data_IF_339543113652
#
_entry.id   IF_339543113652
#
_cell.length_a   1.000
_cell.length_b   1.000
_cell.length_c   1.000
_cell.angle_alpha   90.00
_cell.angle_beta   90.00
_cell.angle_gamma   90.00
#
_symmetry.space_group_name_H-M   'P 1'
#
loop_
_entity.id
_entity.type
_entity.pdbx_description
1 polymer ?
#
# COMPACT_ATOMS: atom_id res chain seq x y z
N UNK A 1 -12.22 6.53 23.22
CA UNK A 1 -11.39 5.49 23.00
C UNK A 1 -11.26 4.49 21.85
N UNK A 2 -12.74 3.87 22.19
CA UNK A 2 -13.14 2.68 21.39
C UNK A 2 -12.83 2.79 19.76
N UNK A 3 -13.20 4.53 19.38
CA UNK A 3 -13.28 4.40 17.87
C UNK A 3 -11.66 4.64 17.25
N UNK A 4 -10.58 4.62 17.78
CA UNK A 4 -9.33 5.09 17.69
C UNK A 4 -8.41 3.61 17.22
N UNK A 5 -9.16 1.90 18.20
CA UNK A 5 -8.69 1.04 17.93
C UNK A 5 -9.52 0.58 16.29
N UNK A 6 -10.51 0.97 16.42
CA UNK A 6 -10.98 0.75 14.81
C UNK A 6 -10.57 0.96 13.40
N UNK A 7 -10.14 1.65 13.88
CA UNK A 7 -9.19 3.02 12.64
C UNK A 7 -8.25 2.26 12.28
N UNK A 8 -6.94 2.17 13.43
CA UNK A 8 -6.02 1.43 13.65
C UNK A 8 -5.80 -0.20 13.08
N UNK A 9 -7.07 -1.24 13.52
CA UNK A 9 -7.53 -2.47 12.78
C UNK A 9 -7.45 -2.78 11.20
N UNK A 10 -8.07 -1.45 10.68
CA UNK A 10 -8.12 -1.20 9.25
C UNK A 10 -7.47 -1.64 8.31
N UNK A 11 -6.21 -0.67 8.60
CA UNK A 11 -4.96 -0.25 7.71
C UNK A 11 -3.68 -0.97 8.57
N UNK A 12 -2.87 -2.05 7.71
CA UNK A 12 -2.22 -2.44 8.40
C UNK A 12 -0.64 -2.09 8.61
N UNK A 13 -0.68 -0.70 7.92
CA UNK A 13 0.50 -0.19 7.68
C UNK A 13 0.86 0.61 9.37
N UNK A 14 -0.88 0.99 9.96
CA UNK A 14 -1.32 2.25 11.10
C UNK A 14 -1.03 1.45 11.96
N UNK A 15 -1.70 0.29 11.89
CA UNK A 15 -1.74 -1.19 13.06
C UNK A 15 0.08 -1.26 13.38
N UNK A 16 0.82 -2.00 12.61
CA UNK A 16 2.65 -1.61 12.73
C UNK A 16 2.46 -0.71 12.70
N UNK A 17 2.69 0.51 12.98
CA UNK A 17 3.57 1.57 13.50
C UNK A 17 3.12 1.42 15.13
N UNK A 18 1.59 1.13 15.55
CA UNK A 18 0.99 1.51 16.62
C UNK A 18 1.50 0.07 17.48
N UNK A 19 1.76 -1.07 17.29
CA UNK A 19 2.21 -2.40 18.48
C UNK A 19 3.84 -1.98 17.97
N UNK A 20 4.81 -1.91 17.26
CA UNK A 20 5.90 -1.53 17.40
C UNK A 20 6.65 -0.30 18.45
N UNK A 21 5.91 0.05 18.86
CA UNK A 21 6.01 1.73 19.88
C UNK A 21 6.65 3.00 19.31
N UNK A 22 6.08 2.78 17.97
CA UNK A 22 6.55 3.85 17.16
C UNK A 22 5.29 5.00 17.64
N UNK A 23 5.58 5.78 18.80
CA UNK A 23 4.46 6.76 19.11
C UNK A 23 5.13 7.97 17.99
N UNK A 24 4.78 7.99 16.55
CA UNK A 24 4.54 9.30 15.99
C UNK A 24 3.07 10.00 17.22
N UNK A 25 3.50 10.68 17.85
CA UNK A 25 3.25 12.32 18.49
C UNK A 25 2.43 12.31 16.63
N UNK A 26 0.91 12.62 16.30
CA UNK A 26 0.29 12.52 15.39
C UNK A 26 0.44 14.16 14.82
N UNK A 27 2.14 14.03 14.15
CA UNK A 27 2.73 15.37 13.63
C UNK A 27 2.03 16.08 12.23
N UNK A 28 1.16 15.16 11.40
CA UNK A 28 0.56 15.33 10.69
C UNK A 28 -0.92 15.70 10.48
N UNK A 29 -1.84 15.12 11.60
CA UNK A 29 -3.11 15.73 12.26
C UNK A 29 -3.42 16.09 13.24
N UNK A 30 -3.28 17.39 13.90
CA UNK A 30 -4.17 18.17 14.27
C UNK A 30 -5.04 17.47 14.12
N UNK A 31 -6.20 17.22 15.34
CA UNK A 31 -7.40 16.72 14.60
C UNK A 31 -8.49 17.87 14.71
N UNK A 32 -7.83 18.94 13.57
CA UNK A 32 -8.93 19.75 13.16
C UNK A 32 -10.73 19.06 13.17
N UNK A 33 -11.30 19.75 13.27
CA UNK A 33 -12.57 19.45 12.91
C UNK A 33 -13.37 18.69 12.08
N UNK A 34 -13.89 17.25 12.08
CA UNK A 34 -13.77 16.07 11.51
C UNK A 34 -14.62 17.22 10.12
N UNK A 35 -14.28 16.96 8.82
CA UNK A 35 -14.41 17.47 7.65
C UNK A 35 -15.86 17.05 7.66
N UNK A 36 -16.52 18.43 7.22
CA UNK A 36 -17.84 18.45 7.05
C UNK A 36 -18.01 17.18 5.53
N UNK A 37 -19.67 16.75 5.62
CA UNK A 37 -20.28 15.93 4.36
C UNK A 37 -19.80 16.66 3.24
N UNK A 38 -19.94 18.29 3.26
CA UNK A 38 -19.78 19.07 2.06
C UNK A 38 -18.73 19.36 1.73
N UNK A 39 -17.71 19.28 2.49
CA UNK A 39 -16.10 19.63 2.35
C UNK A 39 -15.74 18.71 1.17
N UNK A 40 -16.34 16.92 1.55
CA UNK A 40 -15.56 15.86 0.84
C UNK A 40 -16.56 15.87 -0.18
N UNK A 41 -17.64 16.25 -0.58
CA UNK A 41 -18.39 16.54 -1.62
C UNK A 41 -17.66 17.06 -2.68
N UNK A 42 -16.97 18.40 -2.34
CA UNK A 42 -16.75 19.43 -2.85
C UNK A 42 -15.51 19.23 -3.48
N UNK A 43 -14.37 18.54 -2.47
CA UNK A 43 -13.14 18.15 -3.05
C UNK A 43 -13.45 16.89 -3.65
N UNK A 44 -14.15 16.30 -3.98
CA UNK A 44 -14.74 15.32 -5.69
C UNK A 44 -15.20 16.07 -6.47
N UNK A 45 -16.06 16.87 -6.33
CA UNK A 45 -16.40 17.97 -7.48
C UNK A 45 -14.88 18.72 -8.00
N UNK A 46 -13.92 18.82 -7.29
CA UNK A 46 -12.74 19.63 -7.52
C UNK A 46 -12.00 18.75 -8.35
N UNK A 47 -11.77 17.79 -7.66
CA UNK A 47 -10.80 16.72 -9.09
C UNK A 47 -11.51 16.41 -9.77
N UNK A 48 -13.09 15.93 -10.34
CA UNK A 48 -13.44 15.97 -11.20
C UNK A 48 -13.30 17.15 -12.12
N UNK A 49 -13.62 18.29 -11.84
CA UNK A 49 -13.29 19.30 -12.67
C UNK A 49 -11.95 19.18 -13.20
N UNK A 50 -10.89 19.26 -12.24
CA UNK A 50 -9.52 19.43 -13.05
C UNK A 50 -9.41 18.25 -13.84
N UNK A 51 -9.77 17.29 -13.56
CA UNK A 51 -9.79 15.97 -14.82
C UNK A 51 -10.35 16.21 -16.40
N UNK A 52 -11.58 16.78 -15.64
CA UNK A 52 -12.22 17.54 -16.75
C UNK A 52 -12.20 18.75 -18.24
N UNK A 53 -11.11 19.42 -17.10
CA UNK A 53 -10.69 20.64 -17.64
C UNK A 53 -8.98 20.40 -17.97
N UNK A 54 -8.75 19.20 -17.70
CA UNK A 54 -7.05 18.85 -17.43
C UNK A 54 -5.93 19.80 -16.82
N UNK A 55 -6.83 20.51 -15.83
CA UNK A 55 -5.96 21.61 -14.86
C UNK A 55 -5.73 21.43 -14.02
N UNK A 56 -4.49 20.72 -13.53
CA UNK A 56 -4.35 20.39 -11.39
C UNK A 56 -3.69 21.42 -10.85
N UNK A 57 -4.36 22.60 -10.59
CA UNK A 57 -3.81 23.46 -9.67
C UNK A 57 -3.81 23.17 -8.64
N UNK A 58 -3.46 23.63 -7.63
CA UNK A 58 -3.31 24.16 -6.06
C UNK A 58 -4.75 23.66 -5.69
N UNK A 59 -5.95 23.55 -6.27
CA UNK A 59 -7.36 23.25 -5.41
C UNK A 59 -7.57 21.85 -5.67
N UNK A 60 -7.13 21.47 -6.42
CA UNK A 60 -6.52 19.89 -7.12
C UNK A 60 -5.90 19.39 -5.59
N UNK A 61 -5.01 19.81 -5.23
CA UNK A 61 -3.87 19.42 -4.35
C UNK A 61 -4.44 19.44 -3.30
N UNK A 62 -5.12 20.74 -2.85
CA UNK A 62 -5.69 20.66 -1.21
C UNK A 62 -7.23 19.48 -1.37
N UNK A 63 -7.69 19.60 -2.47
CA UNK A 63 -9.09 18.12 -2.57
C UNK A 63 -8.29 16.92 -2.26
N UNK A 64 -7.43 16.75 -2.99
CA UNK A 64 -7.03 15.85 -2.40
C UNK A 64 -6.34 15.01 -0.96
N UNK A 65 -5.59 16.40 -0.57
CA UNK A 65 -5.03 16.52 0.94
C UNK A 65 -6.38 16.18 2.11
N UNK A 66 -7.28 16.70 1.55
CA UNK A 66 -8.52 17.06 2.28
C UNK A 66 -9.47 15.80 2.36
N UNK A 67 -9.02 14.78 1.10
CA UNK A 67 -9.88 13.56 1.10
C UNK A 67 -9.09 12.84 2.02
N UNK A 68 -8.13 12.73 1.84
CA UNK A 68 -6.92 11.66 2.71
C UNK A 68 -6.85 12.19 3.90
N UNK A 69 -6.58 13.18 4.21
CA UNK A 69 -7.20 13.39 6.05
C UNK A 69 -8.23 13.14 6.68
N UNK A 70 -9.34 12.40 5.77
CA UNK A 70 -10.56 12.28 6.22
C UNK A 70 -10.50 10.35 5.45
N UNK A 71 -9.74 9.62 5.61
CA UNK A 71 -9.17 8.55 5.10
C UNK A 71 -10.31 7.22 5.81
N UNK A 72 -10.30 7.58 7.25
CA UNK A 72 -10.67 7.22 8.40
C UNK A 72 -12.39 6.76 8.16
N UNK A 73 -13.02 8.04 7.49
CA UNK A 73 -14.27 8.27 7.52
C UNK A 73 -14.95 8.09 6.43
N UNK A 74 -14.15 7.88 5.56
CA UNK A 74 -14.36 8.05 3.93
C UNK A 74 -15.17 6.64 3.37
N UNK A 75 -16.14 6.75 2.79
CA UNK A 75 -15.97 5.70 1.92
C UNK A 75 -15.37 5.89 -0.03
N UNK A 76 -14.54 5.80 -0.39
CA UNK A 76 -14.69 5.59 -1.53
C UNK A 76 -15.14 4.57 -2.78
N UNK A 77 -16.20 4.79 -3.50
CA UNK A 77 -16.98 3.89 -4.48
C UNK A 77 -16.39 3.84 -5.87
N UNK A 78 -16.23 3.17 -6.58
CA UNK A 78 -16.47 2.45 -7.64
C UNK A 78 -16.33 3.43 -8.95
N UNK A 79 -17.44 4.43 -8.38
CA UNK A 79 -17.09 5.74 -9.48
C UNK A 79 -15.83 6.91 -9.32
N UNK A 80 -15.62 7.04 -8.06
CA UNK A 80 -14.40 7.56 -7.55
C UNK A 80 -13.16 6.73 -7.60
N UNK A 81 -13.02 5.86 -7.35
CA UNK A 81 -11.94 4.80 -8.30
C UNK A 81 -11.68 4.66 -9.42
N UNK A 82 -12.88 5.06 -10.38
CA UNK A 82 -12.48 4.88 -11.56
C UNK A 82 -12.10 6.16 -12.11
N UNK A 83 -12.33 7.67 -11.07
CA UNK A 83 -11.76 8.69 -11.52
C UNK A 83 -10.29 8.79 -11.38
N UNK A 84 -9.99 8.44 -10.11
CA UNK A 84 -8.39 8.03 -9.36
C UNK A 84 -7.60 7.38 -10.21
N UNK A 85 -8.30 6.32 -11.09
CA UNK A 85 -7.55 5.50 -11.84
C UNK A 85 -7.17 6.09 -13.49
N UNK A 86 -8.34 7.00 -13.65
CA UNK A 86 -8.03 8.15 -15.21
C UNK A 86 -7.12 8.96 -15.18
N UNK A 87 -7.10 9.89 -13.60
CA UNK A 87 -5.82 10.69 -13.44
C UNK A 87 -4.67 9.84 -13.78
N UNK A 88 -4.40 8.78 -12.73
CA UNK A 88 -3.04 7.84 -12.54
C UNK A 88 -2.78 7.36 -14.44
N UNK A 89 -3.63 7.28 -15.49
CA UNK A 89 -3.36 6.92 -16.57
C UNK A 89 -3.55 7.74 -17.54
N UNK A 90 -3.08 9.27 -16.94
CA UNK A 90 -2.88 10.24 -17.92
C UNK A 90 -1.63 10.36 -17.78
N UNK A 91 -0.72 10.57 -19.18
CA UNK A 91 0.64 10.65 -19.73
C UNK A 91 0.84 12.21 -20.46
N UNK A 92 -0.08 13.00 -20.56
CA UNK A 92 0.19 13.85 -21.38
C UNK A 92 0.02 15.64 -20.38
N UNK A 93 0.08 15.24 -19.34
CA UNK A 93 -0.59 16.10 -18.34
C UNK A 93 0.29 15.87 -16.88
N UNK A 94 1.51 16.93 -16.82
CA UNK A 94 2.59 16.70 -15.79
C UNK A 94 1.70 17.28 -13.76
N UNK A 95 1.51 15.74 -13.42
CA UNK A 95 0.90 16.20 -12.00
C UNK A 95 2.35 16.68 -10.94
N UNK A 96 1.28 17.18 -9.64
CA UNK A 96 2.49 17.84 -9.03
C UNK A 96 3.24 15.89 -7.87
N UNK A 97 4.56 15.61 -8.02
CA UNK A 97 4.82 14.44 -7.58
C UNK A 97 3.53 13.97 -6.37
N UNK A 98 3.70 14.49 -5.03
CA UNK A 98 2.88 14.54 -4.14
C UNK A 98 1.16 14.16 -4.40
N UNK A 99 0.76 14.14 -5.74
CA UNK A 99 -0.66 14.22 -5.88
C UNK A 99 -0.73 12.20 -6.35
N UNK A 100 0.02 12.05 -7.08
CA UNK A 100 0.14 10.37 -7.34
C UNK A 100 -0.24 9.81 -5.84
N UNK A 101 1.18 9.98 -4.91
CA UNK A 101 0.90 9.23 -3.61
C UNK A 101 -0.25 9.22 -2.66
N UNK A 102 -1.10 10.68 -3.38
CA UNK A 102 -2.33 10.47 -2.47
C UNK A 102 -3.32 10.31 -3.24
N UNK A 103 -3.36 9.99 -4.55
CA UNK A 103 -4.45 9.37 -5.15
C UNK A 103 -3.94 7.81 -5.20
N UNK A 104 -3.07 7.13 -5.31
CA UNK A 104 -2.57 5.65 -4.25
C UNK A 104 -3.26 5.44 -2.98
N UNK A 105 -2.99 6.33 -2.13
CA UNK A 105 -3.42 6.36 -0.83
C UNK A 105 -5.23 6.26 -1.16
N UNK A 106 -5.88 6.91 -1.81
CA UNK A 106 -7.34 6.76 -2.12
C UNK A 106 -7.51 5.73 -2.39
N UNK A 107 -7.10 5.28 -3.64
CA UNK A 107 -7.03 3.64 -4.25
C UNK A 107 -6.72 2.56 -3.06
N UNK A 108 -5.96 2.72 -2.27
CA UNK A 108 -5.98 1.84 -0.92
C UNK A 108 -6.84 1.88 -0.07
N UNK A 109 -7.56 2.90 0.39
CA UNK A 109 -8.55 3.37 1.07
C UNK A 109 -10.27 2.59 0.44
N UNK A 110 -9.62 2.90 -1.02
CA UNK A 110 -10.86 2.19 -1.85
C UNK A 110 -11.13 0.39 -1.70
N UNK A 111 -9.86 -0.18 -1.37
CA UNK A 111 -9.80 -1.47 -1.82
C UNK A 111 -9.93 -1.86 -0.55
N UNK A 112 -9.30 -1.34 0.54
CA UNK A 112 -9.60 -1.82 1.72
C UNK A 112 -10.94 -1.67 2.47
N UNK A 113 -11.53 -0.90 1.82
CA UNK A 113 -13.56 -0.50 2.64
C UNK A 113 -14.44 -0.63 1.59
N UNK A 114 -13.79 -1.68 0.46
CA UNK A 114 -14.65 -2.23 -0.47
C UNK A 114 -15.05 -3.62 0.09
N UNK A 115 -16.41 -4.19 0.04
CA UNK A 115 -16.83 -5.29 -0.19
C UNK A 115 -16.26 -6.60 -0.97
N UNK A 116 -16.96 -6.16 -2.28
CA UNK A 116 -16.83 -6.16 -3.78
C UNK A 116 -16.52 -5.16 -5.24
N UNK A 117 -14.96 -5.27 -4.73
CA UNK A 117 -14.63 -4.34 -5.74
C UNK A 117 -14.97 -4.34 -7.30
N UNK A 118 -14.74 -3.58 -8.49
CA UNK A 118 -15.14 -3.99 -9.84
C UNK A 118 -13.33 -4.41 -10.18
N UNK A 119 -13.38 -5.63 -10.70
CA UNK A 119 -12.04 -6.74 -10.87
C UNK A 119 -11.85 -5.92 -12.60
N UNK A 120 -12.32 -4.83 -12.98
CA UNK A 120 -11.99 -4.24 -14.54
C UNK A 120 -11.51 -2.96 -13.70
N UNK A 121 -11.96 -2.23 -12.95
CA UNK A 121 -11.41 -1.63 -12.28
C UNK A 121 -10.13 -1.62 -11.27
N UNK A 122 -10.10 -2.42 -11.00
CA UNK A 122 -8.67 -3.17 -10.54
C UNK A 122 -7.89 -3.30 -11.18
N UNK A 123 -7.85 -4.08 -12.23
CA UNK A 123 -7.18 -4.35 -13.42
C UNK A 123 -6.39 -3.06 -14.07
N UNK A 124 -7.69 -1.97 -14.40
CA UNK A 124 -7.32 -0.44 -14.60
C UNK A 124 -6.56 0.15 -14.10
N UNK A 125 -6.65 0.14 -12.91
CA UNK A 125 -5.72 0.26 -11.61
C UNK A 125 -3.95 0.12 -11.39
N UNK A 126 -3.90 -1.23 -11.65
CA UNK A 126 -2.70 -2.03 -12.20
C UNK A 126 -1.86 -1.92 -13.28
N UNK A 127 -2.99 -1.44 -14.13
CA UNK A 127 -1.95 -0.92 -15.46
C UNK A 127 -1.95 0.65 -14.94
N UNK A 128 -2.35 0.95 -14.80
CA UNK A 128 -2.07 2.83 -14.55
C UNK A 128 -0.94 2.86 -13.92
N UNK A 129 -0.94 2.51 -12.78
CA UNK A 129 -0.02 2.54 -12.02
C UNK A 129 1.29 1.70 -12.76
N UNK A 130 1.09 0.64 -13.04
CA UNK A 130 2.73 0.33 -13.72
C UNK A 130 2.66 0.87 -14.99
N UNK A 131 2.09 1.40 -15.46
CA UNK A 131 2.51 2.23 -17.56
C UNK A 131 2.87 4.10 -16.36
N UNK A 132 2.63 4.28 -14.89
CA UNK A 132 3.63 5.49 -14.42
C UNK A 132 4.67 4.85 -14.07
N UNK A 133 5.00 4.02 -13.84
CA UNK A 133 6.71 3.21 -13.52
C UNK A 133 7.67 2.88 -14.92
N UNK A 134 6.74 2.48 -15.88
CA UNK A 134 7.44 2.45 -17.24
C UNK A 134 7.54 3.50 -17.91
N UNK A 135 7.02 4.46 -17.73
CA UNK A 135 7.03 6.01 -18.28
C UNK A 135 8.93 6.39 -17.76
N UNK A 136 9.58 6.17 -18.47
CA UNK A 136 10.64 6.68 -18.10
C UNK A 136 11.24 8.54 -18.14
N UNK A 137 10.05 8.91 -18.26
CA UNK A 137 9.92 10.60 -18.10
C UNK A 137 10.12 10.75 -16.50
N UNK A 138 9.85 10.22 -15.42
CA UNK A 138 10.28 10.47 -14.30
C UNK A 138 11.34 10.10 -13.26
N UNK A 139 12.72 10.66 -14.03
CA UNK A 139 13.88 9.92 -13.14
C UNK A 139 14.11 10.19 -12.07
N UNK A 140 13.14 10.79 -11.06
CA UNK A 140 13.64 10.85 -9.89
C UNK A 140 12.07 10.22 -9.39
N UNK A 141 11.91 9.05 -8.90
CA UNK A 141 10.86 8.50 -7.95
C UNK A 141 10.92 8.88 -6.57
N UNK A 142 10.17 9.22 -5.80
CA UNK A 142 9.75 9.82 -4.95
C UNK A 142 9.50 8.11 -4.12
N UNK A 143 10.42 7.71 -2.82
CA UNK A 143 10.26 6.48 -2.03
C UNK A 143 8.75 6.59 -1.67
N UNK A 144 7.79 7.91 -1.40
CA UNK A 144 6.84 7.61 -0.89
C UNK A 144 5.83 6.91 -1.71
N UNK A 145 5.72 7.31 -3.08
CA UNK A 145 5.69 6.98 -4.18
C UNK A 145 5.62 5.36 -4.49
N UNK A 146 6.88 4.69 -4.56
CA UNK A 146 7.14 3.55 -4.84
C UNK A 146 6.36 2.40 -3.01
N UNK A 147 6.60 3.34 -2.01
CA UNK A 147 5.46 2.96 -0.33
C UNK A 147 4.21 2.47 -0.74
N UNK A 148 3.79 3.84 -1.13
CA UNK A 148 1.96 3.50 -1.78
C UNK A 148 1.91 2.90 -2.86
N UNK A 149 2.40 2.23 -3.39
CA UNK A 149 2.10 1.43 -4.78
C UNK A 149 2.49 0.10 -4.29
N UNK A 150 3.23 -0.66 -3.60
CA UNK A 150 3.66 -1.44 -3.07
C UNK A 150 1.93 -1.57 -2.17
N UNK A 151 2.03 -0.93 -1.45
CA UNK A 151 0.97 -1.10 -0.38
C UNK A 151 -0.05 -1.31 -0.98
N UNK A 152 -0.68 -0.57 -2.01
CA UNK A 152 -2.05 -0.64 -2.73
C UNK A 152 -1.95 -2.39 -3.86
N UNK A 153 -0.59 -2.38 -4.58
CA UNK A 153 -0.78 -3.66 -4.79
C UNK A 153 -0.67 -4.63 -4.24
N UNK A 154 -0.07 -5.25 -3.10
CA UNK A 154 0.03 -5.87 -2.04
C UNK A 154 -2.01 -6.07 -1.64
N UNK A 155 -2.66 -5.40 -1.20
CA UNK A 155 -3.94 -4.74 -0.69
C UNK A 155 -4.87 -5.34 -2.06
N UNK A 156 -4.78 -5.57 -3.58
CA UNK A 156 -5.43 -5.66 -4.58
C UNK A 156 -5.06 -7.24 -4.62
N UNK A 157 -3.64 -7.73 -4.12
CA UNK A 157 -3.69 -9.23 -4.24
C UNK A 157 -4.52 -10.05 -3.15
N UNK A 158 -4.46 -9.11 -1.90
CA UNK A 158 -5.55 -9.78 -0.70
C UNK A 158 -7.37 -9.69 -0.94
N UNK A 159 -7.47 -9.12 -2.06
CA UNK A 159 -9.03 -9.03 -1.99
C UNK A 159 -9.37 -10.55 -2.26
N UNK A 160 -10.59 -10.87 -1.52
CA UNK A 160 -11.11 -12.17 -1.81
C UNK A 160 -11.95 -12.16 -2.64
N UNK A 161 -12.67 -11.21 -3.37
CA UNK A 161 -13.54 -11.18 -4.04
C UNK A 161 -12.99 -11.55 -5.65
N UNK A 162 -11.51 -11.37 -5.34
CA UNK A 162 -11.00 -10.77 -6.86
C UNK A 162 -10.98 -12.15 -7.69
N UNK A 163 -10.91 -12.28 -8.73
CA UNK A 163 -10.07 -13.42 -9.21
C UNK A 163 -8.44 -13.50 -9.12
N UNK A 164 -8.08 -15.23 -9.59
CA UNK A 164 -7.12 -15.41 -9.53
C UNK A 164 -6.13 -14.60 -10.48
N UNK A 165 -6.34 -14.35 -11.97
CA UNK A 165 -5.64 -13.20 -12.26
C UNK A 165 -5.53 -12.40 -12.36
N UNK A 166 -6.53 -11.29 -11.44
CA UNK A 166 -6.19 -9.95 -10.86
C UNK A 166 -5.12 -9.70 -10.00
N UNK A 167 -5.50 -11.04 -8.98
CA UNK A 167 -4.49 -11.01 -7.98
C UNK A 167 -2.80 -11.79 -8.06
N UNK A 168 -2.96 -12.10 -9.42
CA UNK A 168 -1.43 -12.23 -10.02
C UNK A 168 -0.97 -11.31 -10.68
N UNK A 169 -1.75 -10.42 -11.44
CA UNK A 169 -1.51 -9.09 -11.78
C UNK A 169 -0.83 -8.25 -10.95
N UNK A 170 -1.79 -8.13 -9.82
CA UNK A 170 -1.45 -6.99 -8.71
C UNK A 170 -0.07 -7.74 -7.89
N UNK A 171 -0.01 -9.35 -7.57
CA UNK A 171 1.53 -9.72 -7.03
C UNK A 171 2.84 -9.78 -8.44
N UNK A 172 2.87 -9.92 -9.21
CA UNK A 172 3.46 -9.04 -10.38
C UNK A 172 4.33 -7.68 -10.30
N UNK A 173 3.21 -6.91 -10.16
CA UNK A 173 3.37 -5.50 -10.11
C UNK A 173 3.99 -5.23 -8.59
N UNK A 174 3.92 -5.75 -7.15
CA UNK A 174 4.01 -5.40 -6.16
C UNK A 174 5.90 -6.55 -6.83
N UNK A 175 5.85 -7.70 -6.85
CA UNK A 175 7.48 -8.12 -7.29
C UNK A 175 8.33 -6.66 -8.08
N UNK A 176 7.45 -6.54 -9.05
CA UNK A 176 8.44 -5.78 -9.94
C UNK A 176 8.77 -4.71 -8.79
N UNK A 177 7.79 -3.79 -8.78
CA UNK A 177 8.42 -2.79 -7.56
C UNK A 177 9.68 -3.04 -6.30
N UNK A 178 9.24 -3.85 -6.00
CA UNK A 178 10.65 -4.52 -5.11
C UNK A 178 11.55 -5.07 -4.95
N UNK A 179 11.59 -5.40 -6.42
CA UNK A 179 13.18 -5.53 -7.00
C UNK A 179 13.65 -4.59 -7.97
N UNK A 180 12.81 -3.33 -7.86
CA UNK A 180 13.32 -2.65 -9.12
C UNK A 180 14.28 -1.67 -7.75
N UNK A 181 15.77 -0.70 -8.17
CA UNK A 181 16.26 -0.36 -7.30
C UNK A 181 15.77 0.75 -5.94
N UNK A 182 14.89 1.12 -6.58
CA UNK A 182 14.01 2.43 -5.74
C UNK A 182 13.46 1.38 -4.13
N UNK A 183 13.23 0.56 -4.36
CA UNK A 183 12.95 -0.35 -2.93
C UNK A 183 14.16 -0.37 -1.76
N UNK A 184 15.10 0.07 -2.50
CA UNK A 184 16.26 0.39 -1.42
C UNK A 184 16.39 1.66 -1.24
N UNK A 185 15.77 2.60 -1.29
CA UNK A 185 15.74 4.06 -1.49
C UNK A 185 14.50 4.55 -0.11
N UNK A 186 13.57 3.57 -0.18
CA UNK A 186 12.22 3.42 1.23
C UNK A 186 13.43 3.08 2.22
N UNK A 187 14.50 2.14 2.29
CA UNK A 187 15.12 1.84 3.28
C UNK A 187 15.64 3.08 4.38
N UNK A 188 16.13 4.09 3.32
CA UNK A 188 16.24 5.11 3.94
C UNK A 188 15.73 6.24 4.41
N UNK A 189 13.92 6.14 4.69
CA UNK A 189 13.20 6.75 4.95
C UNK A 189 12.36 5.77 6.36
N UNK A 190 12.85 5.32 7.02
CA UNK A 190 12.42 4.60 7.73
C UNK A 190 10.79 4.57 8.27
N UNK A 191 9.99 6.01 7.81
CA UNK A 191 8.72 6.28 8.07
C UNK A 191 7.82 5.46 6.97
N UNK A 192 8.51 5.29 6.29
CA UNK A 192 8.06 4.06 5.06
C UNK A 192 8.25 2.71 4.95
N UNK A 193 8.66 2.53 5.82
CA UNK A 193 9.01 0.78 6.27
C UNK A 193 7.82 0.47 6.75
N UNK A 194 6.73 0.85 7.40
CA UNK A 194 5.42 -0.04 7.85
C UNK A 194 4.80 0.04 7.21
N UNK A 195 4.36 0.92 5.39
CA UNK A 195 3.90 1.45 4.32
C UNK A 195 4.13 -0.42 3.95
N UNK A 196 5.57 -0.29 3.19
CA UNK A 196 5.80 -1.53 2.61
C UNK A 196 5.51 -2.59 3.26
N UNK A 197 5.80 -2.83 4.57
CA UNK A 197 5.69 -4.02 5.07
C UNK A 197 4.37 -4.83 4.60
N UNK A 198 3.29 -3.81 4.88
CA UNK A 198 2.01 -3.54 5.20
C UNK A 198 1.20 -4.03 3.80
N UNK A 199 2.47 -3.79 2.63
CA UNK A 199 1.72 -4.10 1.38
C UNK A 199 2.55 -5.97 1.27
N UNK A 200 3.34 -5.87 1.85
CA UNK A 200 3.93 -7.63 1.63
C UNK A 200 2.71 -8.62 2.39
N UNK A 201 2.62 -7.79 3.72
CA UNK A 201 1.77 -8.47 4.47
C UNK A 201 0.51 -9.23 3.55
N UNK A 202 -0.36 -8.16 3.36
CA UNK A 202 -1.61 -8.17 2.55
C UNK A 202 -1.03 -9.69 0.98
N UNK A 203 0.20 -8.99 0.35
CA UNK A 203 0.58 -10.23 -0.73
C UNK A 203 0.45 -11.49 -0.25
N UNK A 204 1.06 -11.26 1.55
CA UNK A 204 1.56 -12.79 1.83
C UNK A 204 0.45 -13.76 2.33
N UNK A 205 -0.69 -12.66 2.77
CA UNK A 205 -1.93 -13.40 2.56
C UNK A 205 -2.94 -13.35 1.51
N UNK A 206 -2.49 -13.25 0.44
CA UNK A 206 -3.43 -13.56 -0.91
C UNK A 206 -3.91 -15.18 -0.99
N UNK A 207 -4.73 -15.70 -1.05
CA UNK A 207 -5.42 -16.82 -1.91
C UNK A 207 -4.28 -17.71 -2.87
N UNK A 208 -3.20 -16.63 -3.27
CA UNK A 208 -2.30 -17.71 -4.46
C UNK A 208 -1.00 -17.54 -3.84
N UNK A 209 -0.43 -18.53 -4.31
CA UNK A 209 0.93 -18.96 -3.74
C UNK A 209 2.42 -18.51 -4.73
N UNK A 210 1.76 -17.60 -5.75
CA UNK A 210 2.66 -17.11 -7.14
C UNK A 210 3.43 -16.08 -6.07
N UNK A 211 4.80 -16.58 -6.43
CA UNK A 211 5.47 -14.97 -5.91
C UNK A 211 5.94 -15.33 -4.30
N UNK A 212 5.24 -16.01 -3.80
CA UNK A 212 5.27 -15.99 -1.98
C UNK A 212 6.82 -16.18 -1.82
N UNK A 213 7.27 -17.41 -2.03
CA UNK A 213 9.26 -17.15 -1.86
C UNK A 213 10.03 -16.25 -1.92
N UNK A 214 9.32 -14.76 -3.12
CA UNK A 214 10.00 -13.93 -3.36
C UNK A 214 9.63 -13.13 -2.13
N UNK A 215 8.11 -12.92 -2.39
CA UNK A 215 7.99 -12.19 -0.96
C UNK A 215 8.59 -12.55 0.23
N UNK A 216 9.19 -13.31 1.06
CA UNK A 216 9.80 -14.25 1.78
C UNK A 216 10.95 -13.51 1.78
N UNK A 217 11.48 -13.70 0.53
CA UNK A 217 13.27 -13.46 -0.01
C UNK A 217 13.15 -11.70 0.62
N UNK A 218 12.16 -10.90 -0.01
CA UNK A 218 12.17 -9.71 0.40
C UNK A 218 12.05 -9.12 1.90
N UNK A 219 11.04 -9.87 2.54
CA UNK A 219 10.84 -9.31 3.78
C UNK A 219 12.13 -9.85 4.86
N UNK A 220 12.63 -10.81 4.62
CA UNK A 220 13.77 -11.38 5.32
C UNK A 220 15.30 -10.46 5.11
N UNK A 221 15.38 -10.74 3.35
CA UNK A 221 16.59 -10.50 3.08
C UNK A 221 16.87 -9.37 2.98
N UNK A 222 15.78 -7.69 2.78
CA UNK A 222 16.15 -6.42 2.33
C UNK A 222 17.14 -5.73 3.35
N UNK A 223 17.25 -6.17 4.36
CA UNK A 223 17.80 -5.63 5.68
C UNK A 223 19.19 -5.97 5.80
N UNK A 224 19.86 -6.69 5.23
CA UNK A 224 21.22 -6.94 5.33
C UNK A 224 22.14 -6.32 4.28
N UNK A 225 21.48 -5.49 3.09
CA UNK A 225 22.09 -4.82 2.07
C UNK A 225 22.60 -3.29 2.51
N UNK A 226 23.71 -3.08 1.84
CA UNK A 226 24.57 -1.76 2.55
C UNK A 226 23.46 -0.33 2.19
N UNK A 227 22.33 -0.34 1.19
CA UNK A 227 21.05 0.35 0.73
C UNK A 227 20.11 -0.29 1.36
N UNK A 228 19.96 -1.40 2.22
CA UNK A 228 18.52 -1.39 3.14
C UNK A 228 18.24 -0.39 4.50
N UNK A 229 17.02 -1.07 4.60
CA UNK A 229 16.79 -0.43 5.77
C UNK A 229 17.30 -0.97 6.79
N UNK A 230 17.88 0.25 7.71
CA UNK A 230 18.84 -0.27 8.97
C UNK A 230 18.33 -1.27 9.90
N UNK A 231 18.42 -2.14 10.34
CA UNK A 231 18.07 -2.86 11.18
C UNK A 231 18.40 -2.47 12.55
N UNK A 232 16.87 -2.60 13.20
CA UNK A 232 16.22 -1.86 14.44
C UNK A 232 15.07 -3.01 14.70
N UNK A 233 15.56 -2.56 16.80
CA UNK A 233 14.88 -3.55 17.04
C UNK A 233 13.24 -3.28 16.91
N UNK A 234 12.44 -2.45 16.72
CA UNK A 234 11.24 -1.76 16.20
C UNK A 234 11.29 -2.14 14.90
N UNK A 235 11.74 -2.26 13.86
CA UNK A 235 11.61 -3.06 12.73
C UNK A 235 11.55 -4.33 12.49
N UNK A 236 12.05 -5.30 13.14
CA UNK A 236 12.10 -6.40 13.80
C UNK A 236 10.60 -6.99 14.84
N UNK A 237 10.63 -5.94 15.60
CA UNK A 237 9.41 -6.23 16.16
C UNK A 237 8.01 -6.30 15.35
N UNK A 238 8.42 -5.29 14.03
CA UNK A 238 6.86 -5.03 13.11
C UNK A 238 7.09 -6.32 12.23
N UNK A 239 8.15 -7.08 11.70
CA UNK A 239 8.39 -8.16 11.03
C UNK A 239 7.44 -9.23 11.90
N UNK A 240 8.21 -9.44 13.22
CA UNK A 240 7.12 -10.48 13.81
C UNK A 240 5.65 -10.17 13.96
N UNK A 241 5.19 -9.28 14.23
CA UNK A 241 3.68 -9.24 14.50
C UNK A 241 3.37 -9.27 13.12
N UNK A 242 3.57 -8.55 11.69
CA UNK A 242 3.40 -9.05 10.44
C UNK A 242 3.19 -10.59 10.14
N UNK A 243 4.25 -11.17 10.85
CA UNK A 243 3.84 -12.91 10.31
C UNK A 243 2.95 -13.63 11.27
N UNK A 244 2.90 -13.08 12.42
CA UNK A 244 1.92 -13.60 13.46
C UNK A 244 0.73 -13.23 12.62
N UNK A 245 0.54 -12.00 12.04
CA UNK A 245 -0.84 -11.26 11.50
C UNK A 245 -1.05 -12.53 10.06
N UNK A 246 -0.22 -12.80 9.71
CA UNK A 246 -0.14 -13.43 8.27
C UNK A 246 -0.57 -15.22 8.74
N UNK A 247 -0.01 -15.20 9.76
CA UNK A 247 -0.13 -16.74 10.22
C UNK A 247 -1.53 -16.77 10.39
N UNK A 248 -1.64 -16.11 11.22
CA UNK A 248 -3.21 -16.17 12.12
C UNK A 248 -4.51 -16.57 10.56
N UNK A 249 -3.85 -15.33 9.58
CA UNK A 249 -5.00 -15.68 8.24
C UNK A 249 -4.94 -16.81 8.18
N UNK A 250 -3.93 -17.31 7.93
CA UNK A 250 -3.38 -18.86 7.24
C UNK A 250 -4.14 -19.71 8.40
N UNK A 251 -4.41 -19.74 9.65
CA UNK A 251 -4.95 -20.20 10.58
C UNK A 251 -6.59 -20.59 10.33
N UNK A 252 -6.94 -19.50 10.13
CA UNK A 252 -8.36 -18.87 10.16
C UNK A 252 -9.17 -19.24 8.49
N UNK A 253 -7.96 -19.50 7.43
CA UNK A 253 -8.43 -19.87 6.24
C UNK A 253 -8.11 -21.49 5.76
N UNK A 254 -7.29 -22.23 7.02
CA UNK A 254 -7.11 -23.48 6.89
C UNK A 254 -6.53 -23.81 6.25
N UNK A 255 -5.28 -22.67 5.72
CA UNK A 255 -4.39 -23.15 4.46
C UNK A 255 -2.91 -23.88 5.22
N UNK A 256 -2.85 -25.17 5.08
CA UNK A 256 -2.04 -25.47 5.80
C UNK A 256 -0.47 -25.77 4.95
N UNK A 257 -1.08 -25.62 3.59
CA UNK A 257 -0.01 -25.99 2.37
C UNK A 257 1.09 -24.76 2.67
N UNK A 258 0.43 -23.22 2.79
CA UNK A 258 1.43 -21.99 2.79
C UNK A 258 2.19 -21.89 4.29
N UNK A 259 1.21 -22.26 5.34
CA UNK A 259 1.77 -22.70 7.14
C UNK A 259 3.35 -23.53 6.84
N UNK A 260 2.74 -24.50 5.70
CA UNK A 260 4.31 -25.72 5.47
C UNK A 260 5.42 -25.52 4.81
N UNK A 261 4.61 -24.56 4.19
CA UNK A 261 5.98 -23.88 3.02
C UNK A 261 6.60 -22.99 3.78
N UNK A 262 5.92 -22.05 4.64
CA UNK A 262 6.46 -20.80 5.73
C UNK A 262 7.52 -21.73 6.57
N UNK A 263 7.31 -22.33 7.44
CA UNK A 263 8.27 -23.25 7.90
C UNK A 263 9.33 -23.87 7.35
N UNK A 264 9.42 -24.31 6.18
CA UNK A 264 10.54 -24.76 5.35
C UNK A 264 11.12 -23.93 4.86
N UNK A 265 10.88 -23.09 4.92
CA UNK A 265 11.75 -21.67 3.78
C UNK A 265 11.96 -21.05 5.07
N UNK A 266 11.29 -20.58 5.68
CA UNK A 266 12.24 -19.10 6.77
C UNK A 266 12.93 -20.28 8.16
N UNK A 267 12.27 -21.29 8.64
CA UNK A 267 12.48 -21.93 9.87
C UNK A 267 13.50 -23.26 9.78
N UNK A 268 13.15 -24.13 8.69
CA UNK A 268 14.39 -25.12 8.25
C UNK A 268 15.40 -24.74 6.98
N UNK A 269 15.02 -24.22 6.63
CA UNK A 269 16.09 -24.08 5.32
C UNK A 269 16.99 -22.59 5.33
N UNK A 270 16.34 -21.63 6.23
CA UNK A 270 16.87 -20.47 6.51
C UNK A 270 18.11 -19.93 5.68
N UNK A 271 17.67 -19.18 4.57
CA UNK A 271 18.87 -18.53 3.88
C UNK A 271 20.41 -18.09 4.25
N UNK A 272 21.06 -18.40 3.88
CA UNK A 272 22.29 -17.12 4.49
C UNK A 272 21.92 -15.28 4.19
N UNK A 273 20.96 -15.12 3.32
CA UNK A 273 20.90 -13.40 3.07
C UNK A 273 19.39 -13.33 4.49
N UNK A 274 19.43 -13.93 4.96
CA UNK A 274 18.28 -13.33 5.60
C UNK A 274 18.68 -13.26 7.18
N UNK A 275 18.33 -11.32 7.07
CA UNK A 275 18.47 -11.14 8.71
C UNK A 275 17.69 -11.96 10.12
N UNK A 276 19.38 -12.04 10.87
CA UNK A 276 18.97 -12.92 12.01
C UNK A 276 18.50 -11.37 12.81
N UNK A 277 17.39 -11.34 12.94
CA UNK A 277 16.06 -10.62 14.26
C UNK A 277 16.36 -11.09 15.51
#
# INVERSE_FOLDING_TARGET
>A
MARKANSSLLFLEEWLKGVSGINVSGGLVKQNSAPSARSIIQAWSEIRESLQTQKFDTRYLQALRALVSSESTIHVADPQAKLLTSILALREVSLPSESYTLVLRLLYVWIRKSFRPSQALVGSAVQAIRGGFDDRRNLQREPALVAQSVLVSGAFACVPSLSGEMKLLSLELLCRLLEEEECSLVGSQEELVPVVLAGIGYALSSSLDAHYLKLLDFLFGSWLKDEGPRGSITHGLMILHLIEWVMSGYMRSNNVDKMSLFANEVLETSKAKYAVF
#
